data_IF_289682504587
#
_entry.id   IF_289682504587
#
_cell.length_a   1.000
_cell.length_b   1.000
_cell.length_c   1.000
_cell.angle_alpha   90.00
_cell.angle_beta   90.00
_cell.angle_gamma   90.00
#
_symmetry.space_group_name_H-M   'P 1'
#
loop_
_entity.id
_entity.type
_entity.pdbx_description
1 polymer ?
#
# COMPACT_ATOMS: atom_id res chain seq x y z
N UNK A 1 38.46 43.60 -2.33
CA UNK A 1 37.57 43.32 -1.72
C UNK A 1 35.96 42.20 -1.44
N UNK A 2 36.26 41.29 -0.92
CA UNK A 2 35.46 40.27 -0.68
C UNK A 2 34.39 39.56 -2.01
N UNK A 3 34.76 37.96 -1.62
CA UNK A 3 33.82 36.99 -2.55
C UNK A 3 32.28 37.26 -2.02
N UNK A 4 31.32 35.71 -2.62
CA UNK A 4 31.88 34.66 -3.07
C UNK A 4 30.43 34.41 -4.45
N UNK A 5 30.62 33.04 -4.47
CA UNK A 5 28.97 32.36 -5.02
C UNK A 5 28.71 31.20 -5.83
N UNK A 6 29.05 29.93 -5.27
CA UNK A 6 28.68 28.66 -5.51
C UNK A 6 27.92 28.23 -6.09
N UNK A 7 27.94 27.32 -7.71
CA UNK A 7 26.93 26.87 -8.42
C UNK A 7 26.70 25.44 -8.52
N UNK A 8 26.55 25.21 -7.17
CA UNK A 8 26.25 23.36 -6.61
C UNK A 8 24.92 22.90 -8.00
N UNK A 9 25.41 22.13 -8.57
CA UNK A 9 24.10 21.65 -9.11
C UNK A 9 23.82 20.98 -8.09
N UNK A 10 22.48 20.78 -8.03
CA UNK A 10 21.46 20.38 -7.35
C UNK A 10 20.53 19.25 -7.70
N UNK A 11 21.58 18.01 -7.74
CA UNK A 11 20.84 16.53 -7.67
C UNK A 11 19.36 16.30 -7.31
N UNK A 12 18.44 17.04 -8.02
CA UNK A 12 17.15 16.51 -7.41
C UNK A 12 16.94 15.01 -7.53
N UNK A 13 17.38 14.14 -6.85
CA UNK A 13 17.23 12.51 -6.79
C UNK A 13 16.46 12.36 -5.70
N UNK A 14 15.02 13.22 -5.68
CA UNK A 14 13.73 13.07 -4.63
C UNK A 14 13.49 11.23 -4.05
N UNK A 15 14.42 11.92 -2.75
CA UNK A 15 13.87 10.37 -1.76
C UNK A 15 12.73 10.05 -2.30
N UNK A 16 12.17 9.18 -2.74
CA UNK A 16 11.19 8.33 -2.76
C UNK A 16 10.89 7.47 -1.12
N UNK A 17 10.39 8.42 0.04
CA UNK A 17 10.30 8.05 0.91
C UNK A 17 8.95 7.05 1.00
N UNK A 18 9.05 5.76 1.62
CA UNK A 18 8.11 4.96 1.76
C UNK A 18 7.36 5.60 3.06
N UNK A 19 5.95 5.31 2.82
CA UNK A 19 4.90 5.84 3.41
C UNK A 19 3.88 4.38 3.56
N UNK A 20 3.71 3.78 4.50
CA UNK A 20 2.96 2.29 4.32
C UNK A 20 1.54 3.14 5.44
N UNK A 21 0.71 2.47 5.30
CA UNK A 21 -0.41 1.88 5.73
C UNK A 21 -0.11 2.41 7.37
N UNK A 22 -0.32 3.33 8.16
CA UNK A 22 -0.21 3.16 9.26
C UNK A 22 -0.97 4.32 10.01
N UNK A 23 -1.60 3.73 11.30
CA UNK A 23 -2.63 4.74 12.53
C UNK A 23 -1.74 5.93 12.63
N UNK A 24 -0.37 5.42 12.62
CA UNK A 24 1.00 7.14 12.68
C UNK A 24 0.49 8.05 11.43
N UNK A 25 0.12 7.61 10.44
CA UNK A 25 0.05 8.57 9.20
C UNK A 25 -1.11 8.86 9.60
N UNK A 26 -2.34 8.29 9.83
CA UNK A 26 -3.67 8.84 10.48
C UNK A 26 -3.64 9.62 11.17
N UNK A 27 -3.47 9.49 12.11
CA UNK A 27 -2.76 10.28 13.69
C UNK A 27 -2.46 11.63 13.06
N UNK A 28 -0.96 11.48 12.32
CA UNK A 28 -0.37 12.64 11.77
C UNK A 28 -1.47 13.63 10.50
N UNK A 29 -1.74 13.17 10.26
CA UNK A 29 -2.53 13.90 8.90
C UNK A 29 -4.02 14.36 9.96
N UNK A 30 -4.70 13.58 10.98
CA UNK A 30 -5.44 14.18 11.49
C UNK A 30 -5.26 15.37 12.13
N UNK A 31 -3.98 15.59 12.67
CA UNK A 31 -3.99 16.61 14.13
C UNK A 31 -2.76 17.36 13.61
N UNK A 32 -2.17 17.27 12.65
CA UNK A 32 -1.12 18.48 11.88
C UNK A 32 -1.14 19.60 11.20
N UNK A 33 -0.66 20.58 10.45
CA UNK A 33 -0.40 21.06 9.45
C UNK A 33 0.67 21.31 9.05
N UNK A 34 1.84 20.87 9.78
CA UNK A 34 2.91 20.98 8.71
C UNK A 34 2.90 19.80 7.83
N UNK A 35 4.33 19.80 6.88
CA UNK A 35 4.51 19.11 5.59
C UNK A 35 4.67 18.32 6.04
N UNK A 36 4.69 17.09 7.25
CA UNK A 36 4.62 15.55 7.34
C UNK A 36 3.30 15.39 7.49
N UNK A 37 2.11 15.86 7.68
CA UNK A 37 0.83 15.13 7.35
C UNK A 37 0.43 15.56 5.87
N UNK A 38 0.72 16.37 5.45
CA UNK A 38 0.57 16.29 3.57
C UNK A 38 1.63 15.38 2.86
N UNK A 39 2.72 14.76 3.79
CA UNK A 39 3.06 13.54 2.84
C UNK A 39 2.73 12.37 3.18
N UNK A 40 2.28 12.30 4.92
CA UNK A 40 1.62 11.09 5.42
C UNK A 40 -0.11 10.90 4.29
N UNK A 41 -0.56 12.46 4.14
CA UNK A 41 -1.55 12.30 3.36
C UNK A 41 -1.49 11.52 1.68
N UNK A 42 -0.93 12.13 1.01
CA UNK A 42 -0.38 11.81 0.06
C UNK A 42 -0.13 10.41 -0.16
N UNK A 43 0.43 9.53 0.61
CA UNK A 43 0.77 8.54 0.45
C UNK A 43 -0.21 7.41 0.87
N UNK A 44 -1.20 7.69 1.91
CA UNK A 44 -2.44 7.35 2.07
C UNK A 44 -3.13 7.34 0.65
N UNK A 45 -3.05 8.06 0.20
CA UNK A 45 -4.18 8.47 -1.32
C UNK A 45 -3.66 7.53 -2.67
N UNK A 46 -2.00 7.63 -2.66
CA UNK A 46 -1.39 6.75 -3.46
C UNK A 46 -1.66 5.27 -3.15
N UNK A 47 -2.00 4.20 -2.13
CA UNK A 47 -1.90 3.07 -1.36
C UNK A 47 -3.41 2.74 -1.65
N UNK A 48 -4.21 3.63 -1.70
CA UNK A 48 -5.37 2.90 -1.11
C UNK A 48 -6.28 3.47 -2.33
N UNK A 49 -5.97 4.34 -3.27
CA UNK A 49 -6.77 5.10 -4.57
C UNK A 49 -7.40 3.51 -4.73
N UNK A 50 -6.49 2.44 -5.59
CA UNK A 50 -6.97 1.43 -6.26
C UNK A 50 -7.72 0.81 -5.72
N UNK A 51 -7.10 0.30 -4.28
CA UNK A 51 -8.24 -0.41 -3.83
C UNK A 51 -9.75 -0.16 -3.52
N UNK A 52 -9.86 1.23 -3.33
CA UNK A 52 -10.94 1.85 -3.01
C UNK A 52 -11.99 1.71 -3.99
N UNK A 53 -11.20 2.28 -5.68
CA UNK A 53 -11.71 2.46 -6.89
C UNK A 53 -12.25 0.70 -7.10
N UNK A 54 -11.62 -0.20 -7.10
CA UNK A 54 -11.77 -1.49 -7.09
C UNK A 54 -13.18 -1.43 -6.39
N UNK A 55 -13.38 -1.82 -5.30
CA UNK A 55 -14.35 -1.59 -4.61
C UNK A 55 -15.65 -0.96 -4.81
N UNK A 56 -15.33 0.11 -5.27
CA UNK A 56 -16.64 1.00 -5.89
C UNK A 56 -17.01 0.37 -7.66
N UNK A 57 -16.00 -0.44 -8.36
CA UNK A 57 -16.82 -1.09 -9.16
C UNK A 57 -17.29 -2.16 -9.00
N UNK A 58 -16.43 -2.57 -8.46
CA UNK A 58 -17.51 -3.78 -7.99
C UNK A 58 -18.69 -4.10 -6.97
N UNK A 59 -19.15 -2.77 -6.65
CA UNK A 59 -20.18 -2.38 -6.11
C UNK A 59 -21.17 -2.27 -6.99
N UNK A 60 -21.30 -2.06 -8.32
CA UNK A 60 -21.38 -1.90 -9.64
C UNK A 60 -21.69 -0.55 -10.41
N UNK A 61 -20.37 0.38 -9.73
CA UNK A 61 -20.80 1.88 -10.21
C UNK A 61 -19.93 1.33 -11.71
N UNK A 62 -20.17 2.86 -12.65
CA UNK A 62 -19.60 3.04 -14.04
C UNK A 62 -18.43 3.37 -13.72
N UNK A 63 -17.14 3.39 -14.69
CA UNK A 63 -15.69 3.80 -14.78
C UNK A 63 -15.67 5.35 -14.33
N UNK A 64 -16.95 6.12 -15.07
CA UNK A 64 -16.68 6.86 -14.57
C UNK A 64 -17.10 7.94 -13.27
N UNK A 65 -18.27 6.86 -13.10
CA UNK A 65 -18.66 7.19 -11.50
C UNK A 65 -18.15 6.60 -10.42
N UNK A 66 -17.02 5.87 -10.31
CA UNK A 66 -15.87 5.13 -9.57
C UNK A 66 -14.96 6.23 -9.34
N UNK A 67 -14.57 6.47 -10.25
CA UNK A 67 -13.34 7.77 -10.27
C UNK A 67 -13.89 8.69 -9.57
N UNK A 68 -14.74 9.28 -10.08
CA UNK A 68 -15.52 10.56 -9.74
C UNK A 68 -15.64 10.39 -7.58
N UNK A 69 -16.38 9.30 -7.88
CA UNK A 69 -16.83 9.17 -6.15
C UNK A 69 -15.32 8.04 -5.42
N UNK A 70 -14.46 7.83 -5.70
CA UNK A 70 -13.05 7.98 -5.05
C UNK A 70 -12.06 8.98 -5.20
N UNK A 71 -12.70 10.32 -5.85
CA UNK A 71 -12.03 11.18 -5.75
C UNK A 71 -12.62 12.06 -5.15
N UNK A 72 -13.71 12.32 -4.85
CA UNK A 72 -14.80 12.69 -3.86
C UNK A 72 -14.29 12.27 -2.74
N UNK A 73 -14.58 10.93 -2.42
CA UNK A 73 -13.80 10.15 -0.72
C UNK A 73 -12.98 10.51 -0.48
N UNK A 74 -11.66 10.73 -1.32
CA UNK A 74 -10.67 11.43 -0.88
C UNK A 74 -10.68 12.64 -0.24
N UNK A 75 -11.17 13.69 -1.27
CA UNK A 75 -11.25 14.76 -0.89
C UNK A 75 -12.02 15.14 0.18
N UNK A 76 -12.79 14.19 0.37
CA UNK A 76 -13.76 14.70 1.59
C UNK A 76 -12.80 14.11 3.09
N UNK A 77 -12.05 12.98 2.70
CA UNK A 77 -11.13 12.35 3.67
C UNK A 77 -9.98 13.68 4.12
N UNK A 78 -9.48 14.09 3.11
CA UNK A 78 -9.05 15.24 2.69
C UNK A 78 -8.85 16.52 3.70
N UNK A 79 -9.75 16.75 4.03
CA UNK A 79 -10.88 18.14 4.58
C UNK A 79 -11.10 17.60 5.58
N UNK A 80 -10.33 16.22 5.96
CA UNK A 80 -10.11 15.96 7.33
C UNK A 80 -11.21 15.78 8.01
N UNK A 81 -12.64 15.57 7.88
CA UNK A 81 -13.85 14.91 8.61
C UNK A 81 -13.94 13.96 9.16
N UNK A 82 -13.69 12.79 8.44
CA UNK A 82 -13.24 11.48 8.82
C UNK A 82 -12.27 11.70 9.47
N UNK A 83 -11.15 11.66 9.13
CA UNK A 83 -9.77 11.46 9.91
C UNK A 83 -9.59 12.20 11.18
N UNK A 84 -10.33 13.31 11.81
CA UNK A 84 -10.62 13.70 13.04
C UNK A 84 -11.30 12.42 14.19
N UNK A 85 -12.16 11.76 13.38
CA UNK A 85 -13.06 10.84 14.52
C UNK A 85 -12.57 9.59 14.42
N UNK A 86 -11.34 8.98 13.66
CA UNK A 86 -10.76 8.09 13.50
C UNK A 86 -9.83 7.44 14.75
N UNK A 87 -10.24 6.36 15.17
CA UNK A 87 -9.26 5.86 16.79
C UNK A 87 -9.12 4.58 16.39
N UNK A 88 -7.84 4.54 16.67
CA UNK A 88 -7.27 3.40 16.65
C UNK A 88 -7.48 1.99 17.59
N UNK A 89 -8.34 2.65 18.57
CA UNK A 89 -8.61 1.90 19.91
C UNK A 89 -10.28 1.14 19.47
N UNK A 90 -10.08 1.75 18.18
CA UNK A 90 -11.63 1.20 17.38
C UNK A 90 -11.40 -0.27 16.08
N UNK A 91 -10.00 -0.25 16.28
CA UNK A 91 -9.88 -1.43 15.68
C UNK A 91 -8.84 -0.95 14.40
N UNK A 92 -8.61 -2.11 13.04
CA UNK A 92 -8.01 -1.85 11.86
C UNK A 92 -8.51 -0.53 11.03
N UNK A 93 -7.19 0.54 10.95
CA UNK A 93 -7.43 0.96 9.84
C UNK A 93 -7.88 0.42 8.44
N UNK A 94 -7.92 -0.53 7.88
CA UNK A 94 -8.81 -1.01 6.77
C UNK A 94 -10.25 -0.85 7.08
N UNK A 95 -10.97 -1.36 8.09
CA UNK A 95 -12.10 -1.31 8.82
C UNK A 95 -12.72 0.07 8.67
N UNK A 96 -12.12 0.84 9.34
CA UNK A 96 -12.46 2.16 9.36
C UNK A 96 -11.73 2.43 7.76
N UNK A 97 -11.74 2.33 7.07
CA UNK A 97 -11.61 3.27 6.20
C UNK A 97 -12.98 2.25 4.93
N UNK A 98 -13.12 1.45 5.14
CA UNK A 98 -14.11 0.54 4.40
C UNK A 98 -15.37 1.38 4.89
N UNK A 99 -15.55 1.16 6.17
CA UNK A 99 -16.67 1.91 6.87
C UNK A 99 -17.27 3.49 6.76
N UNK A 100 -16.02 3.91 6.39
CA UNK A 100 -15.88 5.44 6.08
C UNK A 100 -16.44 5.49 4.80
N UNK A 101 -15.90 4.65 3.82
CA UNK A 101 -16.31 4.92 2.13
C UNK A 101 -17.68 4.04 2.28
N UNK A 102 -18.26 3.24 2.45
CA UNK A 102 -19.50 3.08 2.76
C UNK A 102 -20.35 3.94 3.18
N UNK A 103 -20.16 4.57 4.19
CA UNK A 103 -20.94 5.95 4.98
C UNK A 103 -20.67 6.60 3.71
N UNK A 104 -19.45 7.10 3.24
CA UNK A 104 -19.53 8.00 2.06
C UNK A 104 -20.16 7.76 0.90
N UNK A 105 -20.46 6.57 0.55
CA UNK A 105 -21.23 5.74 -0.91
C UNK A 105 -22.52 5.94 -0.59
N UNK A 106 -23.26 5.57 0.60
CA UNK A 106 -24.45 5.98 1.14
C UNK A 106 -25.02 7.31 1.53
N UNK A 107 -24.17 8.20 2.01
CA UNK A 107 -24.69 9.60 1.64
C UNK A 107 -24.52 10.74 0.51
N UNK A 108 -23.25 10.19 -0.70
CA UNK A 108 -23.31 10.62 -1.89
C UNK A 108 -24.52 9.97 -2.93
N UNK A 109 -24.85 8.56 -2.59
CA UNK A 109 -26.31 8.17 -3.37
C UNK A 109 -27.61 9.43 -3.13
N UNK A 110 -27.51 10.08 -2.12
CA UNK A 110 -28.38 10.87 -1.53
C UNK A 110 -27.93 12.48 -2.42
N UNK A 111 -27.11 12.80 -2.32
CA UNK A 111 -26.93 14.26 -2.85
C UNK A 111 -26.37 14.03 -4.27
N UNK A 112 -25.87 13.12 -5.07
CA UNK A 112 -25.49 12.74 -6.70
C UNK A 112 -27.00 12.98 -7.18
N UNK A 113 -28.22 12.32 -6.49
CA UNK A 113 -29.62 13.17 -6.97
C UNK A 113 -30.01 14.37 -7.03
N UNK A 114 -29.45 15.33 -6.00
CA UNK A 114 -29.63 16.92 -5.51
C UNK A 114 -28.87 17.95 -6.33
N UNK A 115 -27.23 17.22 -6.48
CA UNK A 115 -26.39 18.35 -7.14
C UNK A 115 -25.26 18.04 -8.30
N UNK A 116 -25.54 18.31 -9.56
CA UNK A 116 -24.85 18.00 -10.07
C UNK A 116 -23.71 19.18 -10.27
N UNK A 117 -22.81 19.28 -9.99
CA UNK A 117 -21.99 20.08 -10.40
C UNK A 117 -21.73 21.42 -9.87
N UNK A 118 -19.99 21.12 -9.19
CA UNK A 118 -19.55 22.71 -8.67
C UNK A 118 -18.71 22.39 -6.69
N UNK A 119 -18.02 21.78 -7.20
CA UNK A 119 -17.24 21.34 -5.94
C UNK A 119 -15.75 21.50 -6.52
N UNK A 120 -15.24 22.53 -6.20
CA UNK A 120 -13.68 22.38 -6.84
C UNK A 120 -12.53 22.12 -5.78
N UNK A 121 -12.75 20.70 -6.27
CA UNK A 121 -12.00 19.75 -4.87
C UNK A 121 -10.77 19.36 -5.53
N UNK A 122 -9.61 19.22 -5.12
CA UNK A 122 -8.23 19.42 -5.63
C UNK A 122 -8.14 17.83 -5.76
N UNK A 123 -8.38 17.65 -7.53
CA UNK A 123 -8.19 16.11 -7.94
C UNK A 123 -7.16 15.40 -7.90
N UNK A 124 -6.71 14.10 -7.14
CA UNK A 124 -6.05 13.06 -6.98
C UNK A 124 -5.96 12.47 -8.70
N UNK A 125 -4.21 12.76 -9.04
CA UNK A 125 -3.81 12.22 -9.72
C UNK A 125 -4.65 10.38 -10.13
N UNK A 126 -5.01 10.15 -10.83
CA UNK A 126 -5.33 8.89 -10.76
C UNK A 126 -5.21 7.90 -12.41
N UNK A 127 -4.60 7.31 -12.64
CA UNK A 127 -4.47 6.83 -14.23
C UNK A 127 -5.33 5.57 -14.21
N UNK A 128 -6.54 6.23 -14.37
CA UNK A 128 -8.12 5.33 -15.17
C UNK A 128 -7.58 4.18 -16.27
N UNK A 129 -6.81 4.71 -17.24
CA UNK A 129 -6.81 3.92 -18.27
C UNK A 129 -5.87 2.47 -17.30
N UNK A 130 -4.64 2.52 -16.79
CA UNK A 130 -4.26 1.06 -16.44
C UNK A 130 -4.86 0.85 -15.06
N UNK A 131 -5.93 1.18 -14.14
CA UNK A 131 -6.88 1.10 -13.67
C UNK A 131 -7.63 0.03 -14.19
N UNK A 132 -8.34 0.72 -15.12
CA UNK A 132 -9.33 -0.24 -16.13
C UNK A 132 -8.90 -1.22 -16.43
N UNK A 133 -7.84 -1.38 -17.29
CA UNK A 133 -6.66 -2.29 -17.56
C UNK A 133 -6.66 -3.44 -16.62
N UNK A 134 -5.91 -3.23 -15.86
CA UNK A 134 -6.30 -3.83 -14.02
C UNK A 134 -7.95 -4.85 -13.96
N UNK A 135 -8.38 -3.64 -14.00
CA UNK A 135 -10.17 -4.44 -13.57
C UNK A 135 -10.24 -5.42 -14.70
N UNK A 136 -10.10 -5.12 -15.63
CA UNK A 136 -10.75 -6.10 -16.66
C UNK A 136 -10.00 -6.86 -16.88
N UNK A 137 -8.77 -7.15 -16.41
CA UNK A 137 -7.45 -8.39 -16.56
C UNK A 137 -7.99 -9.25 -14.89
N UNK A 138 -8.88 -8.41 -14.03
CA UNK A 138 -9.42 -9.16 -12.50
C UNK A 138 -9.93 -10.75 -13.18
N UNK A 139 -9.88 -11.38 -12.66
CA UNK A 139 -11.01 -12.69 -12.04
C UNK A 139 -11.94 -12.26 -12.28
N UNK A 140 -13.24 -12.99 -12.88
CA UNK A 140 -14.94 -13.17 -12.33
C UNK A 140 -14.83 -14.11 -11.29
N UNK A 141 -14.22 -13.03 -10.19
CA UNK A 141 -14.27 -13.88 -8.52
C UNK A 141 -15.63 -14.00 -8.37
N UNK A 142 -16.28 -14.76 -7.30
CA UNK A 142 -17.40 -15.15 -6.82
C UNK A 142 -17.50 -14.45 -5.42
N UNK A 143 -16.30 -13.81 -5.63
CA UNK A 143 -16.06 -13.00 -3.82
C UNK A 143 -16.66 -11.92 -3.84
N UNK A 144 -17.08 -11.30 -2.62
CA UNK A 144 -17.59 -10.52 -2.17
C UNK A 144 -16.74 -9.28 -2.29
N UNK A 145 -17.36 -8.03 -2.75
CA UNK A 145 -16.40 -6.78 -2.79
C UNK A 145 -15.18 -6.71 -1.45
N UNK A 146 -15.99 -6.74 -0.36
CA UNK A 146 -15.15 -6.96 0.63
C UNK A 146 -13.52 -8.17 0.71
N UNK A 147 -14.23 -8.94 0.41
CA UNK A 147 -12.90 -9.94 0.74
C UNK A 147 -11.56 -9.93 -0.71
N UNK A 148 -12.62 -8.92 -2.30
CA UNK A 148 -11.82 -8.34 -2.79
C UNK A 148 -10.42 -7.24 -2.31
N UNK A 149 -11.24 -6.85 -1.52
CA UNK A 149 -10.99 -5.88 -1.27
C UNK A 149 -9.41 -5.67 -0.31
N UNK A 150 -10.02 -6.62 0.83
CA UNK A 150 -8.86 -7.87 1.86
C UNK A 150 -7.80 -7.94 1.04
N UNK A 151 -8.07 -8.98 -0.12
CA UNK A 151 -7.30 -9.65 -1.07
C UNK A 151 -5.83 -8.72 -1.76
N UNK A 152 -7.10 -7.66 -2.56
CA UNK A 152 -6.07 -6.44 -3.54
C UNK A 152 -5.40 -5.60 -2.02
N UNK A 153 -5.49 -5.75 -0.34
CA UNK A 153 -4.51 -4.79 0.37
C UNK A 153 -3.61 -5.65 0.75
N UNK A 154 -4.05 -7.17 0.56
CA UNK A 154 -2.62 -8.19 1.39
C UNK A 154 -1.73 -8.20 0.26
N UNK A 155 -2.18 -8.16 -1.00
CA UNK A 155 -1.29 -8.16 -2.36
C UNK A 155 -0.19 -7.06 -2.08
N UNK A 156 -1.28 -5.53 -2.35
CA UNK A 156 -0.34 -4.36 -2.11
C UNK A 156 1.06 -4.10 -0.90
N UNK A 157 0.50 -4.88 0.28
CA UNK A 157 1.45 -4.78 1.65
C UNK A 157 2.37 -5.86 1.12
N UNK A 158 2.08 -6.98 0.65
CA UNK A 158 3.37 -7.75 0.24
C UNK A 158 4.31 -7.22 -0.23
N UNK A 159 3.74 -6.62 -1.93
CA UNK A 159 4.73 -6.00 -2.83
C UNK A 159 5.60 -4.69 -2.33
N UNK A 160 5.20 -3.95 -1.27
CA UNK A 160 5.85 -3.33 -0.21
C UNK A 160 6.76 -3.59 0.09
N UNK A 161 6.62 -4.61 1.15
CA UNK A 161 7.55 -5.72 1.90
C UNK A 161 8.68 -6.24 1.20
N UNK A 162 8.44 -6.32 0.08
CA UNK A 162 9.25 -7.03 -1.04
C UNK A 162 10.01 -6.03 -1.50
N UNK A 163 9.91 -4.95 -2.38
CA UNK A 163 10.07 -3.92 -2.59
C UNK A 163 11.38 -3.23 -1.44
N UNK A 164 10.66 -2.74 -0.34
CA UNK A 164 12.10 -2.24 1.45
C UNK A 164 12.78 -3.42 1.30
N UNK A 165 12.66 -4.50 1.07
CA UNK A 165 13.78 -5.79 1.22
C UNK A 165 14.56 -5.38 -0.06
N UNK A 166 14.05 -5.53 -1.50
CA UNK A 166 15.12 -5.25 -2.02
C UNK A 166 16.04 -3.95 -2.44
N UNK A 167 15.50 -2.76 -1.49
CA UNK A 167 16.20 -1.61 -1.21
C UNK A 167 17.04 -1.38 0.00
N UNK A 168 17.01 -2.20 0.48
CA UNK A 168 17.83 -2.56 1.94
C UNK A 168 19.24 -3.19 1.10
N UNK A 169 18.81 -4.68 0.14
CA UNK A 169 19.93 -5.30 -0.33
C UNK A 169 20.92 -4.34 -1.54
N UNK A 170 20.29 -3.57 -2.45
CA UNK A 170 20.57 -2.62 -2.60
C UNK A 170 21.69 -1.97 -2.09
N UNK A 171 21.01 -1.04 -1.15
CA UNK A 171 22.04 -0.24 -0.34
C UNK A 171 23.34 -1.04 0.52
N UNK A 172 23.21 -2.31 0.61
CA UNK A 172 24.57 -2.94 0.72
C UNK A 172 25.04 -3.64 -0.61
N UNK A 173 24.78 -3.49 -1.60
CA UNK A 173 25.74 -3.84 -2.79
C UNK A 173 25.05 -5.54 -2.55
N UNK A 174 23.71 -5.62 -2.62
CA UNK A 174 23.33 -7.56 -2.72
C UNK A 174 22.46 -7.54 -3.70
N UNK A 175 22.11 -6.39 -5.06
CA UNK A 175 21.16 -6.59 -5.53
C UNK A 175 21.44 -7.89 -6.55
N UNK A 176 22.47 -8.48 -6.73
CA UNK A 176 22.24 -9.51 -7.95
C UNK A 176 21.45 -11.09 -7.20
N UNK A 177 22.41 -10.47 -5.59
CA UNK A 177 22.01 -11.85 -4.78
C UNK A 177 20.45 -11.94 -3.88
N UNK A 178 19.67 -10.33 -4.22
CA UNK A 178 17.81 -10.31 -3.89
C UNK A 178 17.47 -10.75 -5.12
N UNK A 179 17.78 -10.57 -6.08
CA UNK A 179 17.06 -10.72 -7.33
C UNK A 179 17.05 -12.00 -7.76
N UNK A 180 18.01 -13.14 -7.38
CA UNK A 180 18.40 -14.31 -7.18
C UNK A 180 17.36 -14.79 -6.66
N UNK A 181 17.35 -14.17 -5.45
CA UNK A 181 16.87 -15.36 -3.71
C UNK A 181 15.20 -14.62 -3.91
N UNK A 182 15.04 -14.14 -4.48
CA UNK A 182 13.70 -13.31 -4.07
C UNK A 182 12.27 -14.28 -4.19
N UNK A 183 12.79 -15.36 -5.34
CA UNK A 183 11.79 -16.34 -5.55
C UNK A 183 11.18 -17.55 -4.29
N UNK A 184 12.27 -17.16 -3.41
CA UNK A 184 12.54 -18.72 -2.75
C UNK A 184 11.52 -17.77 -1.52
N UNK A 185 11.25 -16.55 -1.65
CA UNK A 185 10.48 -15.85 -0.06
C UNK A 185 8.84 -16.69 0.24
N UNK A 186 8.93 -17.31 -0.98
CA UNK A 186 7.04 -18.06 -1.11
C UNK A 186 6.85 -19.18 -0.53
N UNK A 187 8.07 -19.76 0.06
CA UNK A 187 7.59 -21.31 0.96
C UNK A 187 8.01 -22.29 -0.07
N UNK A 188 6.70 -22.50 -0.86
CA UNK A 188 6.13 -24.07 -1.32
C UNK A 188 6.38 -24.28 -2.91
N UNK A 189 6.51 -22.84 -3.24
CA UNK A 189 6.60 -23.10 -4.99
C UNK A 189 7.46 -22.46 -5.48
N UNK A 190 9.34 -22.21 -5.36
CA UNK A 190 10.37 -21.66 -5.86
C UNK A 190 10.56 -22.93 -6.36
N UNK A 191 10.17 -22.69 -7.96
CA UNK A 191 11.09 -23.66 -8.73
C UNK A 191 12.51 -23.71 -9.34
N UNK A 192 13.19 -23.02 -9.03
CA UNK A 192 14.72 -22.71 -9.18
C UNK A 192 15.41 -23.79 -8.02
N UNK A 193 15.85 -24.95 -8.21
CA UNK A 193 16.79 -25.48 -7.62
C UNK A 193 17.93 -24.57 -6.51
N UNK A 194 18.40 -24.83 -5.43
CA UNK A 194 19.38 -23.95 -4.55
C UNK A 194 20.74 -24.15 -5.59
N UNK A 195 20.96 -25.80 -6.91
CA UNK A 195 22.03 -25.73 -7.31
C UNK A 195 22.40 -24.75 -8.57
N UNK A 196 21.56 -24.33 -8.84
CA UNK A 196 21.46 -23.17 -10.00
C UNK A 196 21.62 -21.40 -8.95
N UNK A 197 20.72 -21.19 -8.06
CA UNK A 197 21.12 -20.20 -7.43
C UNK A 197 22.72 -20.24 -7.18
N UNK A 198 23.13 -21.66 -6.62
CA UNK A 198 24.87 -20.96 -6.08
C UNK A 198 25.32 -21.24 -7.30
N UNK A 199 25.04 -21.88 -8.63
CA UNK A 199 26.29 -21.38 -10.21
C UNK A 199 26.12 -20.16 -10.31
N UNK A 200 24.79 -19.97 -10.49
CA UNK A 200 24.40 -18.32 -10.95
C UNK A 200 25.26 -16.73 -10.22
N UNK A 201 25.26 -17.20 -8.63
CA UNK A 201 26.18 -16.40 -7.83
C UNK A 201 27.61 -16.79 -7.26
N UNK A 202 28.06 -17.72 -8.27
CA UNK A 202 29.14 -18.30 -7.99
C UNK A 202 29.60 -18.34 -6.20
N UNK A 203 28.33 -19.52 -5.57
CA UNK A 203 28.02 -19.28 -4.09
C UNK A 203 28.00 -21.02 -4.21
N UNK A 204 28.25 -21.69 -2.85
CA UNK A 204 27.95 -22.82 -2.68
C UNK A 204 26.71 -22.88 -2.10
N UNK A 205 25.70 -24.45 -2.33
CA UNK A 205 24.42 -24.52 -1.82
C UNK A 205 24.45 -24.47 -0.41
N UNK A 206 25.06 -24.32 0.50
CA UNK A 206 24.95 -24.20 1.75
C UNK A 206 25.30 -22.71 2.25
N UNK A 207 25.83 -22.23 1.39
CA UNK A 207 25.54 -20.22 1.84
C UNK A 207 24.27 -19.81 1.27
N UNK A 208 23.87 -20.70 -0.14
CA UNK A 208 22.81 -20.02 -0.24
C UNK A 208 21.68 -20.37 0.36
N UNK A 209 21.58 -21.67 0.81
CA UNK A 209 20.45 -21.99 2.01
C UNK A 209 20.46 -21.08 3.34
N UNK A 210 21.62 -20.18 4.17
CA UNK A 210 22.40 -19.46 4.75
C UNK A 210 21.51 -18.20 4.36
N UNK A 211 22.08 -17.83 2.98
CA UNK A 211 21.21 -16.39 2.42
C UNK A 211 19.83 -16.15 2.18
N UNK A 212 19.05 -17.27 1.74
CA UNK A 212 17.59 -17.64 1.88
C UNK A 212 16.94 -17.48 3.01
N UNK A 213 18.01 -17.88 4.03
CA UNK A 213 17.35 -17.81 5.54
C UNK A 213 17.02 -16.42 6.16
N UNK A 214 18.73 -16.34 6.15
CA UNK A 214 18.70 -14.67 6.04
C UNK A 214 17.61 -13.51 5.61
N UNK A 215 17.56 -13.99 4.63
CA UNK A 215 16.44 -12.88 3.90
C UNK A 215 15.23 -12.88 3.77
N UNK A 216 14.45 -14.52 4.46
CA UNK A 216 13.25 -14.66 5.11
C UNK A 216 13.35 -14.26 6.25
N UNK A 217 14.16 -14.10 6.94
CA UNK A 217 13.98 -13.87 8.02
C UNK A 217 14.07 -12.10 8.24
N UNK A 218 14.72 -11.70 7.36
CA UNK A 218 14.64 -10.00 7.19
C UNK A 218 13.09 -9.55 6.68
N UNK A 219 12.19 -10.37 5.55
CA UNK A 219 11.23 -10.49 5.25
C UNK A 219 10.37 -10.30 6.07
N UNK A 220 10.28 -12.00 7.01
CA UNK A 220 9.30 -11.34 8.34
C UNK A 220 9.49 -10.76 9.25
N UNK A 221 10.65 -10.02 9.25
CA UNK A 221 11.17 -8.72 10.11
C UNK A 221 10.01 -7.75 9.73
N UNK A 222 10.52 -6.99 8.57
CA UNK A 222 9.79 -6.20 7.27
C UNK A 222 8.29 -6.21 7.53
N UNK A 223 7.34 -7.15 7.71
CA UNK A 223 6.23 -7.86 7.46
C UNK A 223 5.33 -7.33 8.62
N UNK A 224 6.17 -7.96 10.00
CA UNK A 224 5.79 -7.81 11.19
C UNK A 224 5.67 -6.12 11.42
N UNK A 225 7.06 -5.58 11.52
CA UNK A 225 6.45 -4.12 11.39
C UNK A 225 5.53 -3.61 10.82
N UNK A 226 5.36 -3.85 9.38
CA UNK A 226 4.31 -3.61 8.64
C UNK A 226 2.97 -3.60 9.10
N UNK A 227 2.69 -4.60 9.78
CA UNK A 227 1.73 -4.73 10.08
C UNK A 227 1.34 -4.42 11.64
N UNK A 228 2.50 -4.57 12.85
CA UNK A 228 2.58 -3.62 13.92
C UNK A 228 1.45 -2.38 13.69
N UNK A 229 1.85 -1.54 12.36
CA UNK A 229 1.17 -0.21 11.98
C UNK A 229 -0.24 0.21 12.06
N UNK A 230 -0.65 -1.00 11.13
CA UNK A 230 -2.22 -1.29 11.11
C UNK A 230 -2.95 -1.74 12.01
N UNK A 231 -2.40 -2.39 13.24
CA UNK A 231 -3.37 -3.08 14.26
C UNK A 231 -2.94 -2.21 15.29
N UNK A 232 -4.54 -2.08 16.48
CA UNK A 232 -4.45 -1.30 17.44
C UNK A 232 -3.18 -1.52 18.62
N UNK A 233 -2.70 -2.51 18.60
CA UNK A 233 -2.19 -3.46 19.58
C UNK A 233 -1.04 -4.05 19.29
N UNK A 234 -0.01 -4.68 19.63
CA UNK A 234 1.08 -5.36 19.38
C UNK A 234 0.72 -6.96 19.30
N UNK A 235 -0.07 -7.17 20.13
CA UNK A 235 -1.20 -8.62 20.37
C UNK A 235 -1.70 -9.32 19.34
N UNK A 236 -2.20 -7.94 18.34
CA UNK A 236 -3.09 -8.18 17.28
C UNK A 236 -2.24 -8.61 15.69
N UNK A 237 -0.73 -8.41 16.17
CA UNK A 237 0.03 -8.56 14.83
C UNK A 237 -0.28 -10.13 14.49
N UNK A 238 -0.27 -11.29 15.54
CA UNK A 238 -0.29 -12.38 14.76
C UNK A 238 -1.21 -12.99 14.28
N UNK A 239 -2.36 -12.54 14.41
CA UNK A 239 -3.67 -12.55 14.09
C UNK A 239 -4.19 -12.19 12.97
N UNK A 240 -3.51 -10.72 12.71
CA UNK A 240 -3.26 -10.18 11.29
C UNK A 240 -2.54 -10.64 10.08
N UNK A 241 -1.66 -11.38 10.53
CA UNK A 241 -0.50 -11.88 9.50
C UNK A 241 -1.68 -12.94 9.71
N UNK A 242 -2.54 -14.29 10.04
CA UNK A 242 -3.06 -14.88 9.46
C UNK A 242 -3.99 -14.25 8.89
N UNK A 243 -4.79 -13.55 8.78
CA UNK A 243 -5.43 -13.12 8.42
C UNK A 243 -5.54 -12.27 7.08
N UNK A 244 -4.18 -12.10 6.93
CA UNK A 244 -3.25 -11.79 5.45
C UNK A 244 -3.01 -13.12 4.46
N UNK A 245 -2.35 -14.13 4.99
CA UNK A 245 -2.58 -14.95 4.32
C UNK A 245 -3.56 -15.46 3.99
N UNK A 246 -5.15 -16.05 4.94
CA UNK A 246 -6.41 -16.63 4.70
C UNK A 246 -6.91 -15.63 2.92
N UNK A 247 -6.77 -14.26 3.12
CA UNK A 247 -7.34 -13.40 2.30
C UNK A 247 -6.53 -13.58 1.01
N UNK A 248 -5.40 -14.15 0.83
CA UNK A 248 -4.61 -14.87 -0.33
C UNK A 248 -5.15 -15.73 -0.71
N UNK A 249 -5.50 -17.07 -0.22
CA UNK A 249 -5.82 -18.40 -0.11
C UNK A 249 -7.33 -18.52 -0.94
N UNK A 250 -7.92 -17.15 -0.94
CA UNK A 250 -9.51 -16.88 -1.08
C UNK A 250 -9.44 -16.48 -2.30
#
# INVERSE_FOLDING_TARGET
MSPPGESSGSGHRGRRSFATTRWSLVLTAAHDNRPEARAALATLCETYWYPLYYYVRRRGYRADEAQDLTQAFFATLLEREYLRVADPGRGRFRSFLLASLNHFLANEWDRARAQKRGGGRRAIPMDVADAESRYSLAPADDLTPERLFERRWALTLLDLVVAQLQQECVREGKERLFDRLKGFLGGAAAGAPYSQAAADLGMTEAAVKMAVHRLRRRYRRLLRAQIAQTVASPEEIDDEIRHLFNALEG
#
